data_IF_527553246490
#
_entry.id   IF_527553246490
#
_cell.length_a   1.000
_cell.length_b   1.000
_cell.length_c   1.000
_cell.angle_alpha   90.00
_cell.angle_beta   90.00
_cell.angle_gamma   90.00
#
_symmetry.space_group_name_H-M   'P 1'
#
loop_
_entity.id
_entity.type
_entity.pdbx_description
1 polymer ?
#
# COMPACT_ATOMS: atom_id res chain seq x y z
N UNK A 1 -10.88 14.56 -3.21
CA UNK A 1 -10.22 13.45 -4.59
C UNK A 1 -9.64 12.48 -3.45
N UNK A 2 -9.20 11.00 -4.15
CA UNK A 2 -9.15 9.98 -2.94
C UNK A 2 -7.77 9.62 -3.61
N UNK A 3 -6.51 9.39 -2.90
CA UNK A 3 -5.50 8.95 -3.24
C UNK A 3 -5.60 7.59 -2.64
N UNK A 4 -4.77 6.36 -3.81
CA UNK A 4 -5.79 4.76 -2.80
C UNK A 4 -3.81 4.17 -3.69
N UNK A 5 -3.77 3.14 -2.90
CA UNK A 5 -2.44 1.99 -3.45
C UNK A 5 -3.24 0.96 -3.45
N UNK A 6 -2.55 -0.19 -3.97
CA UNK A 6 -3.37 -1.63 -3.60
C UNK A 6 -1.75 -1.88 -3.52
N UNK A 7 -1.83 -3.18 -2.04
CA UNK A 7 -0.95 -4.05 -1.47
C UNK A 7 -0.35 -4.74 -2.90
N UNK A 8 -0.93 -5.68 -3.33
CA UNK A 8 -0.66 -6.30 -3.91
C UNK A 8 0.36 -5.63 -5.62
N UNK A 9 -0.02 -4.40 -5.81
CA UNK A 9 0.43 -3.67 -6.77
C UNK A 9 1.56 -3.36 -6.92
N UNK A 10 2.35 -3.46 -5.10
CA UNK A 10 3.54 -2.78 -4.65
C UNK A 10 4.52 -3.62 -5.16
N UNK A 11 4.42 -5.36 -4.58
CA UNK A 11 4.96 -6.36 -4.41
C UNK A 11 4.47 -7.50 -5.38
N UNK A 12 5.16 -7.84 -6.46
CA UNK A 12 4.03 -8.39 -7.21
C UNK A 12 3.73 -10.35 -6.69
N UNK A 13 4.26 -10.27 -5.57
CA UNK A 13 4.03 -12.19 -4.74
C UNK A 13 3.92 -11.60 -3.52
N UNK A 14 3.20 -10.28 -2.76
CA UNK A 14 2.78 -10.46 -1.15
C UNK A 14 1.82 -11.13 -0.78
N UNK A 15 1.81 -11.95 -1.02
CA UNK A 15 0.73 -13.23 -0.01
C UNK A 15 0.46 -12.81 1.26
N UNK A 16 -0.58 -12.45 1.11
CA UNK A 16 -1.51 -12.53 2.67
C UNK A 16 -1.28 -13.97 3.28
N UNK A 17 -1.73 -13.99 4.50
CA UNK A 17 -1.95 -14.62 6.22
C UNK A 17 -2.59 -16.24 5.28
N UNK A 18 -3.25 -15.69 4.62
CA UNK A 18 -3.96 -17.21 4.18
C UNK A 18 -3.94 -17.50 2.27
N UNK A 19 -2.86 -17.42 2.10
CA UNK A 19 -1.82 -17.63 0.90
C UNK A 19 -2.63 -16.96 -0.36
N UNK A 20 -3.09 -16.26 0.12
CA UNK A 20 -3.86 -15.54 -1.58
C UNK A 20 -2.65 -13.95 -1.92
N UNK A 21 -2.60 -13.52 -2.97
CA UNK A 21 -2.39 -11.86 -2.76
C UNK A 21 -2.84 -11.42 -2.11
N UNK A 22 -2.29 -10.57 -1.75
CA UNK A 22 -3.24 -9.20 -0.15
C UNK A 22 -4.13 -8.54 -1.11
N UNK A 23 -5.02 -8.18 -0.57
CA UNK A 23 -5.77 -7.29 -0.94
C UNK A 23 -6.18 -6.20 -0.35
N UNK A 24 -5.40 -5.77 0.87
CA UNK A 24 -4.89 -4.35 1.30
C UNK A 24 -5.30 -2.63 0.22
N UNK A 25 -6.02 -2.34 0.48
CA UNK A 25 -6.20 -0.71 -0.28
C UNK A 25 -5.67 0.02 0.75
N UNK A 26 -4.78 0.66 0.59
CA UNK A 26 -4.56 1.78 1.43
C UNK A 26 -5.05 3.21 0.55
N UNK A 27 -5.83 4.14 1.60
CA UNK A 27 -6.34 5.11 1.00
C UNK A 27 -6.12 6.56 1.94
N UNK A 28 -6.09 7.84 1.26
CA UNK A 28 -5.92 9.19 1.65
C UNK A 28 -6.09 10.71 1.10
N UNK A 29 -6.06 11.35 1.84
CA UNK A 29 -6.29 12.62 0.93
C UNK A 29 -4.65 13.37 0.18
N UNK A 30 -3.85 12.88 0.96
CA UNK A 30 -2.76 13.22 0.29
C UNK A 30 -2.06 11.83 -0.09
N UNK A 31 -0.40 11.82 -1.16
CA UNK A 31 -0.15 10.81 -1.05
C UNK A 31 1.04 9.96 0.12
N UNK A 32 1.39 10.97 1.05
CA UNK A 32 2.00 10.88 2.23
C UNK A 32 0.99 10.04 3.31
N UNK A 33 -0.26 10.38 3.17
CA UNK A 33 -1.41 9.61 3.78
C UNK A 33 -1.47 8.02 3.45
N UNK A 34 -1.40 8.21 2.41
CA UNK A 34 -1.39 6.57 1.54
C UNK A 34 0.27 5.84 2.01
N UNK A 35 0.77 6.62 1.76
CA UNK A 35 2.16 6.11 2.39
C UNK A 35 2.19 5.75 4.00
N UNK A 36 1.85 6.69 4.47
CA UNK A 36 1.73 6.33 5.82
C UNK A 36 0.72 4.83 6.18
N UNK A 37 -0.23 4.51 5.45
CA UNK A 37 -1.46 3.70 5.83
C UNK A 37 -0.69 2.11 5.26
N UNK A 38 -0.27 2.46 4.16
CA UNK A 38 0.39 1.34 3.64
C UNK A 38 1.78 0.60 4.32
N UNK A 39 2.85 1.53 4.98
CA UNK A 39 3.61 1.21 5.33
C UNK A 39 3.01 0.90 6.89
N UNK A 40 1.87 0.96 7.67
CA UNK A 40 1.56 0.68 8.70
C UNK A 40 1.48 -0.92 8.24
N UNK A 41 0.11 -0.93 7.09
CA UNK A 41 -0.19 -2.38 6.83
C UNK A 41 1.16 -2.93 6.41
N UNK A 42 2.03 -2.71 5.70
CA UNK A 42 3.13 -3.27 5.38
C UNK A 42 4.21 -3.96 6.61
N UNK A 43 4.12 -3.23 7.73
CA UNK A 43 4.93 -3.64 9.17
C UNK A 43 4.00 -4.71 9.67
N UNK A 44 2.82 -4.71 9.64
CA UNK A 44 1.40 -5.67 10.36
C UNK A 44 1.42 -7.36 9.88
N UNK A 45 1.51 -6.87 8.57
CA UNK A 45 1.11 -8.18 7.86
C UNK A 45 2.39 -8.75 7.06
N UNK A 46 3.13 -7.87 6.51
CA UNK A 46 4.33 -8.15 5.83
C UNK A 46 5.89 -8.34 6.27
N UNK A 47 5.59 -7.74 7.59
CA UNK A 47 6.66 -7.86 8.32
C UNK A 47 7.91 -6.96 7.63
N UNK A 48 7.63 -5.63 6.60
CA UNK A 48 8.48 -5.05 6.12
C UNK A 48 8.67 -3.66 6.80
N UNK A 49 9.43 -3.24 7.34
CA UNK A 49 10.16 -1.94 7.62
C UNK A 49 9.42 -0.78 7.35
N UNK A 50 8.68 0.23 8.68
CA UNK A 50 8.02 1.35 8.02
C UNK A 50 9.44 2.38 6.89
N UNK A 51 8.98 2.45 5.92
CA UNK A 51 9.50 3.18 5.09
C UNK A 51 10.39 3.00 3.79
N UNK A 52 10.63 1.42 3.59
CA UNK A 52 11.46 0.48 3.42
C UNK A 52 10.83 0.82 2.21
N UNK A 53 9.47 0.79 1.46
CA UNK A 53 8.56 0.66 0.79
C UNK A 53 7.83 1.78 0.03
N UNK A 54 8.17 3.16 0.60
CA UNK A 54 7.78 4.54 0.34
C UNK A 54 7.87 5.03 -0.99
N UNK A 55 8.75 4.74 -1.96
CA UNK A 55 8.94 5.06 -3.34
C UNK A 55 8.18 4.26 -3.86
N UNK A 56 8.14 2.93 -4.07
CA UNK A 56 7.00 1.82 -4.49
C UNK A 56 5.65 2.54 -4.31
N UNK A 57 5.14 2.77 -3.06
CA UNK A 57 4.08 2.65 -2.40
C UNK A 57 3.77 4.70 -3.18
N UNK A 58 4.41 5.49 -3.57
CA UNK A 58 3.95 6.58 -4.31
C UNK A 58 3.76 6.12 -5.66
N UNK A 59 4.99 5.44 -6.32
CA UNK A 59 5.04 5.07 -7.94
C UNK A 59 3.54 4.31 -8.02
N UNK A 60 2.96 3.69 -7.26
CA UNK A 60 1.45 2.76 -7.38
C UNK A 60 0.24 3.79 -7.22
N UNK A 61 0.55 4.65 -6.49
CA UNK A 61 -0.23 5.42 -5.97
C UNK A 61 -1.50 5.98 -6.92
N UNK A 62 -2.63 5.81 -7.26
CA UNK A 62 -3.33 6.69 -8.18
C UNK A 62 -4.43 7.29 -7.73
N UNK A 63 -4.83 8.22 -8.41
CA UNK A 63 -5.84 9.30 -7.93
C UNK A 63 -7.60 8.73 -8.24
N UNK A 64 -8.30 8.85 -7.39
CA UNK A 64 -10.30 8.66 -8.12
C UNK A 64 -10.35 10.00 -8.55
N UNK A 65 -11.12 10.65 -9.66
CA UNK A 65 -11.24 12.16 -9.65
C UNK A 65 -12.78 12.00 -9.06
N UNK A 66 -13.16 10.99 -9.43
CA UNK A 66 -15.34 10.99 -9.50
C UNK A 66 -15.39 10.93 -10.85
#
# INVERSE_FOLDING_TARGET
MVKFARCNALLSLAVGTDGRGCRYVAKGESESDVVKDMGEHLTAVHQVGPGEMSENILAATKTNRG
#
